data_IF_255992156983
#
_entry.id   IF_255992156983
#
_cell.length_a   1.000
_cell.length_b   1.000
_cell.length_c   1.000
_cell.angle_alpha   90.00
_cell.angle_beta   90.00
_cell.angle_gamma   90.00
#
_symmetry.space_group_name_H-M   'P 1'
#
loop_
_entity.id
_entity.type
_entity.pdbx_description
1 polymer ?
#
# COMPACT_ATOMS: atom_id res chain seq x y z
N UNK A 1 7.88 -26.10 32.61
CA UNK A 1 8.54 -25.29 32.50
C UNK A 1 9.34 -25.27 31.24
N UNK A 2 7.88 -25.09 30.21
CA UNK A 2 8.28 -24.87 28.81
C UNK A 2 9.42 -23.78 28.50
N UNK A 3 10.33 -23.74 27.96
CA UNK A 3 11.17 -22.21 27.53
C UNK A 3 10.21 -21.59 26.09
N UNK A 4 9.51 -21.10 25.46
CA UNK A 4 9.46 -20.87 24.66
C UNK A 4 10.55 -19.58 23.68
N UNK A 5 11.56 -20.04 22.81
CA UNK A 5 12.07 -19.60 22.39
C UNK A 5 11.58 -18.36 21.89
N UNK A 6 12.01 -17.07 21.58
CA UNK A 6 11.69 -15.83 20.82
C UNK A 6 12.35 -16.12 19.64
N UNK A 7 12.22 -16.55 18.31
CA UNK A 7 12.67 -16.31 16.89
C UNK A 7 11.96 -14.79 16.56
N UNK A 8 13.14 -13.78 16.28
CA UNK A 8 12.48 -12.41 16.00
C UNK A 8 12.52 -12.30 14.48
N UNK A 9 10.83 -12.82 13.87
CA UNK A 9 10.87 -12.93 12.35
C UNK A 9 9.81 -11.72 12.77
N UNK A 10 9.57 -10.53 11.22
CA UNK A 10 8.97 -9.43 11.50
C UNK A 10 7.84 -10.59 10.77
N UNK A 11 7.05 -10.75 11.82
CA UNK A 11 5.20 -11.66 11.52
C UNK A 11 4.53 -10.44 10.86
N UNK A 12 4.40 -10.43 9.56
CA UNK A 12 3.56 -9.24 8.42
C UNK A 12 2.34 -10.33 9.25
N UNK A 13 1.38 -9.55 9.47
CA UNK A 13 0.08 -10.39 9.53
C UNK A 13 -0.32 -10.84 8.42
N UNK A 14 -1.40 -11.71 8.07
CA UNK A 14 -2.06 -12.49 7.43
C UNK A 14 -2.61 -11.18 6.69
N UNK A 15 -3.21 -10.34 8.08
CA UNK A 15 -4.34 -9.25 6.91
C UNK A 15 -3.15 -8.48 6.28
N UNK A 16 -2.26 -8.08 6.71
CA UNK A 16 -1.27 -7.28 6.01
C UNK A 16 -0.76 -7.78 4.27
N UNK A 17 -0.63 -9.10 4.89
CA UNK A 17 -0.31 -10.48 3.67
C UNK A 17 -1.22 -9.83 3.07
N UNK A 18 -2.44 -10.17 3.01
CA UNK A 18 -3.45 -10.05 2.03
C UNK A 18 -4.02 -9.06 1.20
N UNK A 19 -3.81 -7.63 2.11
CA UNK A 19 -3.47 -6.27 1.82
C UNK A 19 -2.47 -6.12 0.51
N UNK A 20 -1.39 -6.88 0.96
CA UNK A 20 -0.15 -6.52 -0.14
C UNK A 20 -0.50 -7.42 -0.80
N UNK A 21 -1.01 -8.71 -1.52
CA UNK A 21 -1.40 -9.31 -2.82
C UNK A 21 -2.64 -8.42 -3.19
N UNK A 22 -3.26 -8.02 -2.75
CA UNK A 22 -4.65 -7.50 -3.34
C UNK A 22 -4.28 -5.85 -4.18
N UNK A 23 -3.12 -5.42 -3.74
CA UNK A 23 -2.15 -4.14 -4.24
C UNK A 23 -1.09 -4.81 -5.44
N UNK A 24 -0.83 -5.76 -5.52
CA UNK A 24 -0.26 -6.30 -6.66
C UNK A 24 -0.67 -5.71 -7.97
N UNK A 25 0.71 -5.28 -8.56
CA UNK A 25 0.27 -4.40 -10.30
C UNK A 25 -0.26 -5.55 -10.72
N UNK A 26 0.47 -6.59 -11.08
CA UNK A 26 0.14 -8.16 -11.89
C UNK A 26 -0.80 -7.98 -12.50
N UNK A 27 -1.89 -8.44 -11.32
CA UNK A 27 -3.52 -8.80 -11.26
C UNK A 27 -4.35 -8.08 -11.06
N UNK A 28 -5.39 -7.96 -12.03
CA UNK A 28 -7.06 -7.54 -11.25
C UNK A 28 -6.95 -8.53 -10.09
N UNK A 29 -7.47 -7.32 -9.01
CA UNK A 29 -7.71 -7.63 -7.72
C UNK A 29 -9.29 -7.09 -7.57
N UNK A 30 -10.49 -8.58 -6.96
CA UNK A 30 -11.41 -7.52 -6.39
C UNK A 30 -11.19 -7.76 -4.84
N UNK A 31 -11.90 -6.89 -4.54
CA UNK A 31 -11.47 -6.60 -2.64
C UNK A 31 -13.06 -6.47 -1.98
N UNK A 32 -13.41 -7.39 -1.56
CA UNK A 32 -14.43 -7.60 -0.81
C UNK A 32 -14.47 -7.61 1.02
N UNK A 33 -14.41 -6.10 1.84
CA UNK A 33 -13.78 -6.04 3.07
C UNK A 33 -14.96 -5.10 3.53
N UNK A 34 -14.89 -5.19 5.16
CA UNK A 34 -16.13 -4.46 5.98
C UNK A 34 -15.53 -3.25 6.11
N UNK A 35 -16.68 -2.36 6.58
CA UNK A 35 -15.96 -1.01 6.81
C UNK A 35 -14.93 -0.66 7.59
N UNK A 36 -13.79 -0.14 7.60
CA UNK A 36 -12.63 0.23 8.48
C UNK A 36 -11.57 -0.53 7.88
N UNK A 37 -11.62 -1.46 6.64
CA UNK A 37 -10.71 -2.69 6.90
C UNK A 37 -9.64 -2.20 5.92
N UNK A 38 -9.35 -0.87 5.22
CA UNK A 38 -8.31 -0.39 4.88
C UNK A 38 -8.44 -0.92 3.61
N UNK A 39 -9.75 -0.16 2.79
CA UNK A 39 -9.78 -0.95 1.56
C UNK A 39 -9.45 0.47 0.59
N UNK A 40 -9.29 1.76 0.90
CA UNK A 40 -8.61 2.79 0.55
C UNK A 40 -7.35 2.62 0.36
N UNK A 41 -7.06 2.21 1.85
CA UNK A 41 -5.13 2.33 1.37
C UNK A 41 -4.88 0.67 0.80
N UNK A 42 -5.44 -0.29 0.30
CA UNK A 42 -5.14 -0.93 -0.62
C UNK A 42 -5.08 -0.56 -2.00
N UNK A 43 -6.05 0.38 -1.81
CA UNK A 43 -6.36 1.41 -3.54
C UNK A 43 -4.82 2.15 -3.74
N UNK A 44 -4.74 3.04 -2.80
CA UNK A 44 -3.55 4.20 -2.90
C UNK A 44 -2.02 2.96 -2.89
N UNK A 45 -1.90 1.97 -2.15
CA UNK A 45 -0.66 1.15 -2.31
C UNK A 45 -0.56 0.60 -3.75
N UNK A 46 -1.51 0.58 -4.56
CA UNK A 46 -1.94 -0.23 -5.69
C UNK A 46 -1.26 0.74 -6.81
N UNK A 47 -1.81 1.88 -6.35
CA UNK A 47 -1.56 3.24 -7.31
C UNK A 47 0.09 3.25 -7.29
N UNK A 48 0.59 3.39 -5.97
CA UNK A 48 1.75 4.08 -5.34
C UNK A 48 3.24 2.68 -6.07
N UNK A 49 2.39 1.40 -5.96
CA UNK A 49 3.22 0.34 -6.91
C UNK A 49 3.04 0.26 -7.70
N UNK A 50 2.21 0.58 -8.49
CA UNK A 50 2.26 1.25 -10.12
C UNK A 50 3.31 2.15 -10.97
N UNK A 51 2.95 3.08 -10.04
CA UNK A 51 3.91 4.29 -10.33
C UNK A 51 5.74 4.05 -9.84
N UNK A 52 5.89 3.21 -8.79
CA UNK A 52 6.92 2.16 -8.70
C UNK A 52 7.60 2.10 -9.60
N UNK A 53 6.79 0.73 -10.25
CA UNK A 53 7.00 0.06 -11.47
C UNK A 53 7.45 0.89 -12.62
N UNK A 54 7.30 2.07 -12.76
CA UNK A 54 7.47 3.12 -14.00
C UNK A 54 6.35 3.26 -14.80
N UNK A 55 5.06 2.85 -14.09
CA UNK A 55 3.85 3.44 -15.14
C UNK A 55 3.53 4.52 -15.19
N UNK A 56 3.55 5.13 -16.33
CA UNK A 56 3.10 6.52 -16.61
C UNK A 56 1.86 7.11 -15.95
N UNK A 57 1.93 7.88 -14.69
CA UNK A 57 0.62 7.85 -14.40
C UNK A 57 -0.93 8.86 -14.96
N UNK A 58 -0.50 8.76 -16.38
CA UNK A 58 -1.36 9.09 -17.18
C UNK A 58 -2.11 7.78 -17.56
N UNK A 59 -1.63 6.44 -17.69
CA UNK A 59 -2.16 5.76 -17.89
C UNK A 59 -3.25 4.88 -16.78
N UNK A 60 -3.06 5.77 -15.63
CA UNK A 60 -4.02 5.42 -14.51
C UNK A 60 -5.47 6.06 -13.90
N UNK A 61 -6.27 5.22 -14.41
CA UNK A 61 -7.86 6.19 -13.70
C UNK A 61 -8.23 5.41 -12.73
N UNK A 62 -8.32 6.40 -11.61
CA UNK A 62 -9.05 5.52 -10.17
C UNK A 62 -11.07 6.45 -10.60
N UNK A 63 -11.02 5.41 -10.21
CA UNK A 63 -13.04 5.88 -10.21
C UNK A 63 -13.16 5.83 -8.69
N UNK A 64 -14.28 7.10 -8.15
CA UNK A 64 -14.75 6.81 -7.15
C UNK A 64 -16.33 7.46 -7.40
N UNK A 65 -17.18 6.96 -6.20
CA UNK A 65 -18.58 6.95 -6.06
C UNK A 65 -18.92 8.79 -6.17
N UNK A 66 -17.66 9.58 -5.14
CA UNK A 66 -17.91 11.16 -5.11
C UNK A 66 -16.84 11.66 -5.25
N UNK A 67 -16.95 13.14 -5.53
CA UNK A 67 -15.65 13.82 -5.86
C UNK A 67 -14.88 14.60 -4.72
N UNK A 68 -15.04 14.54 -3.61
CA UNK A 68 -14.60 14.27 -2.58
C UNK A 68 -13.78 13.11 -2.20
N UNK A 69 -14.14 11.82 -2.03
CA UNK A 69 -13.57 10.56 -2.01
C UNK A 69 -12.30 10.93 -3.13
N UNK A 70 -12.30 10.85 -4.30
CA UNK A 70 -11.40 10.95 -5.25
C UNK A 70 -10.19 11.89 -4.79
N UNK A 71 -10.70 12.87 -4.07
CA UNK A 71 -9.76 14.29 -3.89
C UNK A 71 -9.13 14.00 -2.63
N UNK A 72 -9.36 13.00 -1.78
CA UNK A 72 -9.28 12.69 -0.06
C UNK A 72 -7.64 11.69 -1.09
N UNK A 73 -8.47 10.72 -1.77
CA UNK A 73 -7.61 9.77 -2.21
C UNK A 73 -6.14 10.15 -3.04
N UNK A 74 -6.52 10.98 -3.90
CA UNK A 74 -5.36 12.02 -4.66
C UNK A 74 -4.13 12.48 -3.48
N UNK A 75 -4.92 13.22 -2.64
CA UNK A 75 -4.08 13.78 -1.50
C UNK A 75 -3.44 12.96 0.12
N UNK A 76 -3.94 11.82 -0.39
CA UNK A 76 -3.20 10.81 0.31
C UNK A 76 -2.52 10.32 0.04
N UNK A 77 -2.33 9.50 -1.69
CA UNK A 77 -1.26 9.50 -2.27
C UNK A 77 -0.08 10.20 -2.64
N UNK A 78 -0.28 11.62 -3.09
CA UNK A 78 0.57 12.62 -2.91
C UNK A 78 1.32 12.78 -1.62
N UNK A 79 0.44 12.82 -0.56
CA UNK A 79 1.60 13.21 0.63
C UNK A 79 2.26 12.19 1.00
N UNK A 80 2.00 10.46 0.52
CA UNK A 80 2.91 9.06 1.22
C UNK A 80 4.11 9.30 -0.12
N UNK A 81 3.83 9.77 -0.92
CA UNK A 81 4.71 9.98 -2.63
C UNK A 81 6.48 11.11 -2.37
N UNK A 82 5.57 12.15 -1.75
CA UNK A 82 5.85 13.53 -1.37
C UNK A 82 6.51 13.14 0.17
N UNK A 83 6.57 12.32 0.96
CA UNK A 83 7.06 12.05 2.05
C UNK A 83 8.14 11.27 1.90
N UNK A 84 8.21 10.28 0.65
CA UNK A 84 9.14 9.53 0.33
C UNK A 84 10.42 9.73 -0.69
N UNK A 85 10.14 11.32 -0.68
CA UNK A 85 10.63 11.86 -2.22
C UNK A 85 11.65 13.06 -0.94
N UNK A 86 11.38 12.95 0.35
CA UNK A 86 12.15 13.49 1.20
C UNK A 86 13.14 12.53 2.48
N UNK A 87 13.08 11.08 2.49
CA UNK A 87 13.55 10.12 2.87
C UNK A 87 15.05 10.15 2.66
N UNK A 88 15.88 9.72 3.07
CA UNK A 88 17.68 9.46 3.27
C UNK A 88 17.33 7.85 2.73
N UNK A 89 17.59 7.23 2.19
CA UNK A 89 17.83 5.67 1.88
C UNK A 89 17.55 4.83 2.50
N UNK A 90 17.80 4.52 4.04
CA UNK A 90 17.64 4.15 5.29
C UNK A 90 16.08 4.18 5.87
N UNK A 91 15.79 4.98 6.11
CA UNK A 91 14.34 5.18 6.08
C UNK A 91 13.64 4.93 4.49
N UNK A 92 13.85 5.48 3.99
CA UNK A 92 12.81 5.08 2.06
C UNK A 92 13.09 3.39 1.74
N UNK A 93 13.82 2.86 2.41
CA UNK A 93 13.65 1.45 2.53
C UNK A 93 13.04 0.78 3.14
N UNK A 94 12.93 1.41 4.35
CA UNK A 94 11.82 1.25 5.65
C UNK A 94 10.57 0.75 5.11
N UNK A 95 10.49 2.10 4.53
CA UNK A 95 8.91 2.85 3.88
C UNK A 95 8.15 1.43 2.88
N UNK A 96 9.25 1.32 2.18
CA UNK A 96 8.81 0.46 0.56
C UNK A 96 9.02 -1.14 1.22
N UNK A 97 9.39 -0.95 2.38
CA UNK A 97 9.15 -2.64 2.94
C UNK A 97 8.24 -3.33 3.19
N UNK A 98 7.49 -2.25 3.59
CA UNK A 98 6.31 -2.31 4.31
C UNK A 98 4.88 -2.51 2.85
N UNK A 99 5.45 -1.62 1.75
CA UNK A 99 4.69 -2.12 0.46
C UNK A 99 5.06 -3.55 -0.16
N UNK A 100 6.00 -4.44 0.62
CA UNK A 100 6.77 -5.40 -0.16
C UNK A 100 7.24 -4.85 -1.40
N UNK A 101 8.10 -4.48 -1.31
CA UNK A 101 8.86 -3.68 -2.68
C UNK A 101 10.24 -4.19 -2.07
#
# INVERSE_FOLDING_TARGET
MVRRRRDGGCVVSEAAARQNRAASPERSSWVAANAGSGKTTVLTNRVARLLLAGTDPARVLCLTYTKAAASEMQSRLFRTLGAWAMLDDAPLAAELAKLGE
#
